data_IF_259509823062
#
_entry.id   IF_259509823062
#
_cell.length_a   1.000
_cell.length_b   1.000
_cell.length_c   1.000
_cell.angle_alpha   90.00
_cell.angle_beta   90.00
_cell.angle_gamma   90.00
#
_symmetry.space_group_name_H-M   'P 1'
#
loop_
_entity.id
_entity.type
_entity.pdbx_description
1 polymer ?
#
# COMPACT_ATOMS: atom_id res chain seq x y z
N UNK A 1 15.45 8.09 -9.09
CA UNK A 1 13.96 8.46 -9.37
C UNK A 1 13.84 8.00 -10.52
N UNK A 2 12.11 6.94 -10.50
CA UNK A 2 11.68 6.55 -11.80
C UNK A 2 10.73 7.26 -12.21
N UNK A 3 10.56 7.33 -13.70
CA UNK A 3 9.45 8.24 -14.30
C UNK A 3 8.02 7.37 -14.60
N UNK A 4 6.91 7.65 -13.95
CA UNK A 4 5.90 6.84 -14.02
C UNK A 4 5.05 8.40 -14.77
N UNK A 5 4.09 7.58 -16.25
CA UNK A 5 3.71 8.56 -17.05
C UNK A 5 1.94 7.37 -16.47
N UNK A 6 1.32 8.58 -15.90
CA UNK A 6 0.05 8.49 -15.61
C UNK A 6 -1.34 9.36 -16.35
N UNK A 7 -2.22 8.75 -16.48
CA UNK A 7 -3.30 8.71 -17.20
C UNK A 7 -3.95 8.36 -18.38
N UNK A 8 -4.67 8.67 -18.91
CA UNK A 8 -5.49 8.34 -20.10
C UNK A 8 -4.98 9.18 -21.55
N UNK A 9 -5.06 8.70 -22.61
CA UNK A 9 -4.72 9.48 -24.08
C UNK A 9 -3.29 10.66 -23.47
N UNK A 10 -3.64 11.62 -24.50
CA UNK A 10 -2.08 12.36 -25.08
C UNK A 10 -1.71 13.31 -23.78
N UNK A 11 -3.34 13.11 -22.58
CA UNK A 11 -2.92 13.73 -21.56
C UNK A 11 -2.29 13.49 -20.59
N UNK A 12 -1.26 12.52 -20.57
CA UNK A 12 -0.79 12.06 -19.60
C UNK A 12 0.41 12.54 -18.66
N UNK A 13 -0.18 13.10 -17.44
CA UNK A 13 0.41 13.77 -16.56
C UNK A 13 1.90 12.89 -16.13
N UNK A 14 3.04 13.44 -15.90
CA UNK A 14 4.10 13.05 -15.37
C UNK A 14 4.58 13.19 -14.35
N UNK A 15 5.08 11.60 -13.40
CA UNK A 15 5.41 12.07 -12.29
C UNK A 15 6.77 11.18 -12.07
N UNK A 16 7.17 11.26 -10.68
CA UNK A 16 8.79 11.21 -10.85
C UNK A 16 8.27 10.10 -8.89
N UNK A 17 8.47 8.97 -9.01
CA UNK A 17 9.08 8.06 -7.52
C UNK A 17 9.89 8.47 -7.15
N UNK A 18 10.17 9.34 -5.62
CA UNK A 18 10.88 9.00 -5.01
C UNK A 18 11.32 8.09 -4.00
N UNK A 19 12.47 7.41 -3.69
CA UNK A 19 12.40 6.48 -2.83
C UNK A 19 12.80 7.49 -1.31
N UNK A 20 11.72 7.33 -0.09
CA UNK A 20 11.46 7.96 0.77
C UNK A 20 13.13 8.01 1.63
N UNK A 21 13.50 9.12 1.73
CA UNK A 21 14.97 9.72 2.34
C UNK A 21 14.59 10.33 3.78
N UNK A 22 15.26 10.49 4.51
CA UNK A 22 15.61 11.20 5.78
C UNK A 22 14.62 12.92 5.80
N UNK A 23 15.52 13.51 5.08
CA UNK A 23 14.84 14.79 4.33
C UNK A 23 13.39 15.05 3.90
N UNK A 24 12.77 14.05 3.49
CA UNK A 24 11.65 13.90 3.20
C UNK A 24 10.63 13.45 4.05
N UNK A 25 10.99 13.03 5.12
CA UNK A 25 9.68 12.44 6.74
C UNK A 25 8.88 12.73 6.77
N UNK A 26 8.97 14.99 7.05
CA UNK A 26 8.16 15.56 7.09
C UNK A 26 6.74 15.79 6.18
N UNK A 27 7.41 15.71 4.84
CA UNK A 27 5.96 15.56 3.74
C UNK A 27 5.69 14.37 3.61
N UNK A 28 6.46 13.42 3.67
CA UNK A 28 5.71 11.81 3.87
C UNK A 28 4.69 11.44 5.48
N UNK A 29 5.25 12.29 6.42
CA UNK A 29 4.24 12.42 7.36
C UNK A 29 2.73 13.20 6.37
N UNK A 30 2.88 14.48 6.29
CA UNK A 30 2.00 14.77 6.12
C UNK A 30 1.19 14.76 4.96
N UNK A 31 1.79 14.06 3.94
CA UNK A 31 1.06 13.19 3.15
C UNK A 31 0.51 11.95 3.73
N UNK A 32 0.65 10.93 4.44
CA UNK A 32 -0.02 10.01 5.43
C UNK A 32 -1.03 10.10 5.81
N UNK A 33 -1.34 11.62 6.84
CA UNK A 33 -1.80 11.98 7.56
C UNK A 33 -3.09 12.33 6.57
N UNK A 34 -3.09 13.12 5.77
CA UNK A 34 -4.02 13.46 4.94
C UNK A 34 -4.72 12.12 3.98
N UNK A 35 -4.03 11.28 3.40
CA UNK A 35 -4.60 10.41 2.89
C UNK A 35 -5.03 9.00 3.74
N UNK A 36 -4.58 8.82 4.66
CA UNK A 36 -5.14 7.16 5.28
C UNK A 36 -5.23 7.23 7.14
N UNK A 37 -5.08 8.56 7.18
CA UNK A 37 -5.16 9.18 8.77
C UNK A 37 -4.43 9.66 9.72
N UNK A 38 -4.53 10.92 10.62
CA UNK A 38 -3.38 10.89 11.28
C UNK A 38 -2.75 10.22 12.43
N UNK A 39 -1.28 10.14 12.63
CA UNK A 39 -0.59 8.91 13.35
C UNK A 39 -0.48 7.64 12.85
N UNK A 40 -1.17 7.59 11.61
CA UNK A 40 -1.14 5.99 11.41
C UNK A 40 0.50 5.81 10.94
N UNK A 41 1.68 6.80 10.67
CA UNK A 41 2.68 7.02 10.29
C UNK A 41 3.59 7.35 10.99
N UNK A 42 3.53 7.73 12.51
CA UNK A 42 4.47 9.08 12.54
C UNK A 42 5.70 9.21 12.22
N UNK A 43 6.66 10.49 12.14
CA UNK A 43 7.84 10.14 12.07
C UNK A 43 9.04 9.33 12.21
N UNK A 44 8.98 8.52 13.69
CA UNK A 44 9.79 7.87 14.10
C UNK A 44 9.00 6.45 13.51
N UNK A 45 8.29 6.27 12.83
CA UNK A 45 7.79 4.85 12.46
C UNK A 45 8.47 5.26 10.49
N UNK A 46 8.23 6.01 10.26
CA UNK A 46 8.85 6.15 8.42
C UNK A 46 10.42 6.48 8.94
N UNK A 47 11.18 6.58 9.78
CA UNK A 47 12.35 7.18 9.92
C UNK A 47 13.06 5.30 9.80
N UNK A 48 12.41 4.57 11.18
CA UNK A 48 12.56 3.18 10.85
C UNK A 48 12.33 2.23 10.14
N UNK A 49 11.43 2.83 9.19
CA UNK A 49 10.74 1.78 7.95
C UNK A 49 12.05 1.89 6.97
N UNK A 50 12.72 3.29 6.45
CA UNK A 50 13.61 3.26 5.49
C UNK A 50 14.77 2.53 5.89
N UNK A 51 15.47 2.30 7.14
CA UNK A 51 16.49 1.50 7.56
C UNK A 51 16.34 0.03 7.55
N UNK A 52 14.98 -0.23 7.61
CA UNK A 52 14.80 -1.68 7.61
C UNK A 52 14.91 -2.35 5.99
N UNK A 53 15.80 -3.94 6.13
CA UNK A 53 16.07 -4.37 4.78
C UNK A 53 14.57 -4.81 4.26
N UNK A 54 14.78 -4.74 2.78
CA UNK A 54 13.16 -5.29 2.34
C UNK A 54 11.98 -4.35 2.88
N UNK A 55 12.11 -3.06 3.01
CA UNK A 55 11.08 -2.33 3.52
C UNK A 55 10.76 -0.96 2.30
N UNK A 56 10.37 -0.31 1.78
CA UNK A 56 10.24 0.57 0.65
C UNK A 56 8.94 1.49 0.86
N UNK A 57 9.50 2.40 0.67
CA UNK A 57 8.59 3.26 0.63
C UNK A 57 9.36 4.64 -0.47
N UNK A 58 8.05 5.20 -0.91
CA UNK A 58 8.46 5.54 -2.29
C UNK A 58 7.19 7.14 -2.54
N UNK A 59 7.58 8.11 -2.46
CA UNK A 59 6.80 9.61 -3.07
C UNK A 59 6.50 9.12 -4.33
N UNK A 60 5.53 10.04 -4.36
CA UNK A 60 4.73 9.93 -6.19
C UNK A 60 4.42 11.74 -6.39
N UNK A 61 5.76 11.74 -7.15
CA UNK A 61 6.22 13.50 -6.96
C UNK A 61 5.39 14.28 -8.67
N UNK A 62 4.83 15.46 -8.92
CA UNK A 62 4.65 15.98 -9.66
C UNK A 62 6.19 16.47 -10.05
N UNK A 63 6.26 17.15 -11.26
CA UNK A 63 7.11 17.49 -11.81
C UNK A 63 7.69 19.00 -11.16
N UNK A 64 6.92 19.89 -10.35
CA UNK A 64 7.51 20.86 -9.83
C UNK A 64 7.68 20.54 -8.08
N UNK A 65 8.01 19.55 -8.01
CA UNK A 65 8.18 18.90 -6.32
C UNK A 65 7.27 18.41 -5.38
N UNK A 66 5.90 18.92 -5.98
CA UNK A 66 4.64 18.43 -4.96
C UNK A 66 4.35 16.67 -4.70
N UNK A 67 4.12 16.77 -3.59
CA UNK A 67 3.78 15.14 -3.59
C UNK A 67 2.36 14.93 -3.63
N UNK A 68 2.09 14.03 -4.43
CA UNK A 68 0.93 13.58 -5.29
C UNK A 68 0.49 12.27 -4.74
N UNK A 69 1.36 11.24 -4.17
CA UNK A 69 0.48 10.26 -3.46
C UNK A 69 1.89 9.72 -2.85
N UNK A 70 1.86 8.29 -2.55
CA UNK A 70 3.34 7.15 -1.94
C UNK A 70 2.60 6.36 -1.75
N UNK A 71 3.20 5.00 -1.96
CA UNK A 71 3.24 3.65 -2.18
C UNK A 71 4.26 3.45 -1.46
N UNK A 72 3.96 2.07 0.17
CA UNK A 72 4.98 1.75 0.86
C UNK A 72 4.51 0.15 1.14
N UNK A 73 5.97 -0.21 0.68
CA UNK A 73 5.31 -2.13 0.41
C UNK A 73 6.57 -3.06 1.12
N UNK A 74 7.07 -4.63 1.43
CA UNK A 74 8.02 -4.84 1.54
C UNK A 74 7.73 -6.25 1.77
N UNK A 75 8.37 -7.01 1.73
CA UNK A 75 8.54 -8.28 1.71
C UNK A 75 8.52 -9.18 2.95
N UNK A 76 7.44 -10.09 3.39
CA UNK A 76 6.90 -11.01 5.14
C UNK A 76 7.14 -12.25 4.68
N UNK A 77 6.49 -13.20 5.87
CA UNK A 77 6.12 -14.45 5.36
C UNK A 77 5.02 -14.37 6.08
N UNK A 78 4.28 -15.30 5.95
CA UNK A 78 2.17 -15.79 6.21
C UNK A 78 2.09 -15.29 7.69
N UNK A 79 3.12 -15.87 8.74
CA UNK A 79 2.95 -15.77 10.14
C UNK A 79 2.51 -14.20 10.64
N UNK A 80 3.75 -13.34 9.98
CA UNK A 80 3.80 -11.98 10.42
C UNK A 80 2.36 -11.01 9.58
N UNK A 81 2.35 -11.29 8.77
CA UNK A 81 0.78 -11.24 7.59
C UNK A 81 -0.57 -11.19 8.28
N UNK A 82 -0.35 -12.94 8.79
CA UNK A 82 -1.86 -13.30 9.50
C UNK A 82 -1.92 -12.19 10.89
N UNK A 83 -0.78 -12.18 11.78
CA UNK A 83 -0.92 -11.55 13.08
C UNK A 83 -1.80 -9.94 12.41
N UNK A 84 -0.96 -9.01 11.46
CA UNK A 84 -1.31 -7.96 11.38
C UNK A 84 -2.25 -7.68 10.48
N UNK A 85 -2.61 -8.83 9.49
CA UNK A 85 -4.67 -8.83 8.78
C UNK A 85 -5.58 -9.61 9.83
N UNK A 86 -4.85 -9.89 11.20
CA UNK A 86 -5.60 -10.64 12.02
C UNK A 86 -6.64 -11.77 10.83
N UNK A 87 -5.75 -12.76 10.43
CA UNK A 87 -6.71 -13.41 9.49
C UNK A 87 -5.43 -14.47 10.10
N UNK A 88 -6.33 -16.26 10.26
CA UNK A 88 -5.82 -17.18 10.05
C UNK A 88 -4.62 -17.55 8.91
N UNK A 89 -3.73 -18.51 9.21
CA UNK A 89 -2.67 -18.35 9.02
C UNK A 89 -2.75 -19.62 7.59
N UNK A 90 -3.36 -20.60 7.48
CA UNK A 90 -4.06 -21.44 6.93
C UNK A 90 -4.95 -20.55 5.88
N UNK A 91 -5.73 -19.59 6.05
CA UNK A 91 -6.22 -18.75 4.80
C UNK A 91 -5.47 -17.76 4.41
N UNK A 92 -4.34 -17.39 4.78
CA UNK A 92 -3.34 -17.07 3.81
C UNK A 92 -2.44 -17.90 3.07
N UNK A 93 -2.09 -19.09 3.35
CA UNK A 93 -1.32 -19.86 3.46
C UNK A 93 -2.26 -21.01 2.06
N UNK A 94 -3.16 -20.85 2.22
CA UNK A 94 -4.36 -21.25 1.15
C UNK A 94 -4.36 -20.69 0.08
N UNK A 95 -3.52 -19.51 -0.78
CA UNK A 95 -3.42 -18.52 -1.88
C UNK A 95 -2.21 -18.52 -2.01
N UNK A 96 -1.08 -18.83 -1.30
CA UNK A 96 -0.22 -19.00 -1.82
C UNK A 96 0.63 -19.77 -2.43
N UNK A 97 1.56 -19.89 -3.53
CA UNK A 97 1.98 -20.93 -4.24
C UNK A 97 3.24 -21.91 -3.56
N UNK A 98 3.88 -21.07 -2.49
CA UNK A 98 4.93 -21.87 -1.14
C UNK A 98 4.75 -21.39 -0.18
N UNK A 99 4.57 -22.07 0.75
CA UNK A 99 3.45 -21.41 2.50
C UNK A 99 4.79 -21.76 3.38
N UNK A 100 5.97 -21.81 2.98
CA UNK A 100 7.54 -20.90 3.36
C UNK A 100 8.20 -20.35 2.49
N UNK A 101 7.68 -19.59 1.25
CA UNK A 101 8.23 -18.59 0.72
C UNK A 101 8.20 -17.27 1.20
N UNK A 102 8.21 -16.57 0.52
CA UNK A 102 8.28 -15.18 0.65
C UNK A 102 6.91 -14.54 -0.08
N UNK A 103 6.21 -13.37 0.81
CA UNK A 103 4.79 -13.13 0.28
C UNK A 103 5.64 -11.51 0.24
N UNK A 104 4.70 -10.51 -0.67
CA UNK A 104 4.59 -9.23 -0.61
C UNK A 104 3.80 -8.49 0.21
N UNK A 105 3.68 -7.59 1.18
CA UNK A 105 2.56 -7.16 1.65
C UNK A 105 3.18 -5.76 1.14
N UNK A 106 2.17 -5.08 0.47
CA UNK A 106 1.77 -3.69 0.24
C UNK A 106 0.84 -3.00 1.36
N UNK A 107 1.36 -2.42 2.19
CA UNK A 107 1.36 -2.46 3.62
C UNK A 107 0.06 -0.53 3.35
N UNK A 108 0.56 0.03 2.65
CA UNK A 108 -0.34 1.33 2.27
C UNK A 108 0.31 2.09 1.20
N UNK A 109 -1.04 2.62 0.57
CA UNK A 109 -1.27 3.63 -0.36
C UNK A 109 -2.12 5.00 -0.63
N UNK A 110 -1.44 5.98 -0.86
CA UNK A 110 -2.29 7.05 -0.39
C UNK A 110 -2.23 8.14 -1.82
N UNK A 111 -3.45 8.69 -2.27
CA UNK A 111 -3.05 9.68 -3.38
C UNK A 111 -3.72 10.84 -2.77
N UNK A 112 -3.39 11.87 -2.84
CA UNK A 112 -3.83 13.26 -2.58
C UNK A 112 -4.91 13.78 -3.43
N UNK A 113 -6.04 14.62 -2.86
CA UNK A 113 -7.16 14.72 -3.30
C UNK A 113 -7.47 15.09 -4.67
N UNK A 114 -6.27 16.11 -5.15
CA UNK A 114 -5.70 16.72 -6.11
C UNK A 114 -5.42 16.10 -7.26
N UNK A 115 -4.89 14.81 -7.01
CA UNK A 115 -4.55 13.66 -7.89
C UNK A 115 -5.66 12.38 -8.16
N UNK A 116 -5.82 12.69 -7.13
CA UNK A 116 -7.35 11.33 -7.32
C UNK A 116 -8.35 11.25 -8.38
N UNK A 117 -8.90 9.76 -9.10
CA UNK A 117 -9.38 9.82 -10.42
C UNK A 117 -8.84 9.63 -11.68
N UNK A 118 -7.32 10.01 -11.50
CA UNK A 118 -6.41 10.12 -13.08
C UNK A 118 -5.53 9.00 -13.22
N UNK A 119 -5.90 8.33 -12.22
CA UNK A 119 -4.63 7.03 -12.27
C UNK A 119 -3.52 6.16 -11.56
N UNK A 120 -3.03 7.37 -10.76
CA UNK A 120 -2.40 6.96 -9.72
C UNK A 120 -1.99 6.21 -9.16
N UNK A 121 -3.01 5.61 -8.34
CA UNK A 121 -3.54 4.00 -7.78
C UNK A 121 -2.59 3.34 -8.41
N UNK A 122 -2.95 3.18 -9.23
CA UNK A 122 -3.15 1.60 -10.51
C UNK A 122 -1.31 1.85 -10.62
N UNK A 123 -0.74 2.94 -11.21
CA UNK A 123 0.56 2.96 -11.15
C UNK A 123 1.53 2.56 -10.43
N UNK A 124 1.01 3.44 -9.07
CA UNK A 124 1.93 2.47 -7.89
C UNK A 124 1.53 1.75 -7.55
N UNK A 125 0.68 0.52 -7.68
CA UNK A 125 0.13 -1.11 -7.08
C UNK A 125 0.92 -1.85 -8.54
N UNK A 126 1.27 -1.28 -9.82
CA UNK A 126 2.11 -1.64 -10.94
C UNK A 126 3.23 -1.91 -10.53
N UNK A 127 3.94 -0.60 -10.16
CA UNK A 127 5.14 -0.54 -9.34
C UNK A 127 5.40 -1.33 -8.51
N UNK A 128 4.80 -1.39 -7.29
CA UNK A 128 4.85 -2.25 -6.36
C UNK A 128 5.02 -3.77 -6.48
N UNK A 129 4.20 -4.27 -7.34
CA UNK A 129 3.78 -5.62 -7.84
C UNK A 129 5.25 -5.87 -8.73
N UNK A 130 5.62 -5.40 -9.73
CA UNK A 130 6.92 -5.45 -9.73
C UNK A 130 8.12 -5.55 -9.33
N UNK A 131 8.29 -4.70 -8.30
CA UNK A 131 9.41 -4.50 -7.51
C UNK A 131 9.13 -6.22 -6.57
N UNK A 132 8.04 -6.32 -5.60
CA UNK A 132 7.31 -7.75 -5.34
C UNK A 132 7.95 -8.89 -6.02
N UNK A 133 7.59 -9.04 -7.24
CA UNK A 133 8.18 -9.93 -8.34
C UNK A 133 9.95 -10.19 -8.05
N UNK A 134 10.39 -9.13 -8.62
CA UNK A 134 12.16 -9.05 -8.70
C UNK A 134 12.37 -9.71 -7.22
N UNK A 135 11.70 -9.20 -6.16
CA UNK A 135 12.45 -9.72 -4.43
C UNK A 135 11.55 -11.09 -4.26
N UNK A 136 10.95 -11.88 -5.66
CA UNK A 136 11.10 -13.36 -5.07
C UNK A 136 9.68 -13.85 -4.22
N UNK A 137 9.20 -12.94 -4.10
CA UNK A 137 7.72 -12.58 -3.83
C UNK A 137 6.58 -13.55 -4.23
N UNK A 138 6.00 -14.52 -4.33
CA UNK A 138 4.78 -14.93 -4.66
C UNK A 138 3.69 -14.74 -4.71
N UNK A 139 3.18 -14.08 -3.88
CA UNK A 139 1.83 -13.39 -3.60
C UNK A 139 2.19 -12.20 -3.06
N UNK A 140 1.05 -11.38 -3.78
CA UNK A 140 1.31 -9.86 -2.99
C UNK A 140 -0.29 -9.79 -2.11
N UNK A 141 -0.12 -9.35 -0.69
CA UNK A 141 -1.21 -8.93 -0.51
C UNK A 141 -1.34 -7.60 0.24
N UNK A 142 -2.59 -7.11 0.25
CA UNK A 142 -2.84 -5.63 0.88
C UNK A 142 -4.65 -5.62 1.93
N UNK A 143 -4.43 -5.41 2.64
CA UNK A 143 -5.18 -4.77 3.70
C UNK A 143 -6.02 -3.58 3.30
N UNK A 144 -7.15 -3.63 3.13
CA UNK A 144 -7.84 -2.25 2.32
C UNK A 144 -8.60 -1.56 3.50
N UNK A 145 -8.67 -0.75 4.24
CA UNK A 145 -10.07 -0.20 4.71
C UNK A 145 -11.30 -0.17 4.04
N UNK A 146 -12.03 -0.57 5.04
CA UNK A 146 -13.60 -1.44 4.43
C UNK A 146 -14.50 -0.21 5.16
N UNK A 147 -14.83 0.66 4.63
CA UNK A 147 -15.90 2.28 4.78
C UNK A 147 -17.56 1.56 4.47
N UNK A 148 -17.79 0.59 5.87
CA UNK A 148 -19.18 -0.12 5.31
C UNK A 148 -19.06 -1.70 4.50
N UNK A 149 -19.92 -0.86 3.37
CA UNK A 149 -19.55 -1.91 2.41
C UNK A 149 -18.54 -1.58 1.10
N UNK A 150 -17.86 -0.47 1.08
CA UNK A 150 -17.07 0.40 0.33
C UNK A 150 -15.47 -0.14 0.71
N UNK A 151 -15.03 -0.06 -0.35
CA UNK A 151 -13.55 0.02 -0.26
C UNK A 151 -12.99 0.58 -1.23
N UNK A 152 -12.16 1.81 -0.77
CA UNK A 152 -12.04 3.00 -1.96
C UNK A 152 -11.08 2.62 -2.64
N UNK A 153 -9.98 1.52 -2.64
CA UNK A 153 -9.07 0.94 -3.28
C UNK A 153 -9.73 0.41 -4.58
N UNK A 154 -11.11 -0.63 -4.35
CA UNK A 154 -11.46 -1.40 -5.22
C UNK A 154 -11.29 -1.34 -6.48
N UNK A 155 -11.97 0.02 -7.27
CA UNK A 155 -11.55 -0.46 -8.91
C UNK A 155 -10.04 -0.33 -9.37
N UNK A 156 -9.05 0.16 -8.74
CA UNK A 156 -7.79 -0.04 -8.82
C UNK A 156 -7.34 -1.56 -8.76
N UNK A 157 -7.63 -2.00 -7.51
CA UNK A 157 -7.24 -3.68 -7.94
C UNK A 157 -7.96 -4.49 -8.33
N UNK A 158 -9.19 -4.61 -8.90
CA UNK A 158 -9.89 -4.83 -10.05
C UNK A 158 -9.69 -4.46 -11.09
N UNK A 159 -8.75 -3.48 -11.33
CA UNK A 159 -8.35 -3.54 -12.53
C UNK A 159 -7.22 -4.15 -12.96
N UNK A 160 -6.32 -4.19 -11.97
CA UNK A 160 -4.73 -5.50 -11.50
C UNK A 160 -5.32 -6.36 -11.30
N UNK A 161 -6.46 -7.01 -11.69
CA UNK A 161 -6.94 -8.53 -11.14
C UNK A 161 -6.42 -9.30 -9.50
N UNK A 162 -6.70 -8.24 -8.69
CA UNK A 162 -6.62 -8.92 -7.44
C UNK A 162 -7.81 -9.44 -7.10
N UNK A 163 -7.59 -10.49 -6.33
CA UNK A 163 -8.58 -11.47 -5.83
C UNK A 163 -9.08 -10.92 -4.56
N UNK A 164 -10.33 -10.98 -4.31
CA UNK A 164 -10.49 -10.60 -2.64
C UNK A 164 -10.69 -12.48 -1.87
N UNK A 165 -9.77 -11.60 -0.78
CA UNK A 165 -9.61 -13.10 0.13
C UNK A 165 -10.75 -13.53 1.67
N UNK A 166 -11.20 -12.17 2.00
CA UNK A 166 -11.53 -12.52 3.31
C UNK A 166 -11.94 -10.77 3.91
N UNK A 167 -12.89 -10.27 4.72
CA UNK A 167 -12.77 -9.41 5.65
C UNK A 167 -12.28 -9.89 7.19
N UNK A 168 -11.55 -8.67 7.50
CA UNK A 168 -11.11 -8.79 8.83
C UNK A 168 -11.42 -7.58 9.68
N UNK A 169 -11.69 -7.98 10.65
CA UNK A 169 -12.08 -7.16 11.82
C UNK A 169 -11.84 -5.91 12.99
N UNK A 170 -11.93 -5.11 12.92
CA UNK A 170 -10.97 -3.82 13.36
C UNK A 170 -9.62 -4.09 13.34
N UNK A 171 -9.06 -4.08 12.14
CA UNK A 171 -7.51 -4.42 12.21
C UNK A 171 -6.91 -3.12 12.64
N UNK A 172 -7.11 -2.07 12.65
CA UNK A 172 -6.68 -0.94 13.46
C UNK A 172 -7.04 -0.41 14.36
N UNK A 173 -7.96 -1.29 15.29
CA UNK A 173 -8.32 -0.98 16.74
C UNK A 173 -7.17 -0.74 17.84
N UNK A 174 -6.33 -1.22 17.88
CA UNK A 174 -5.13 -1.70 18.69
C UNK A 174 -4.27 -0.28 18.55
N UNK A 175 -4.11 0.86 17.24
CA UNK A 175 -3.58 1.70 17.19
C UNK A 175 -4.27 3.03 17.93
N UNK A 176 -3.90 3.38 19.60
CA UNK A 176 -4.91 4.39 20.38
C UNK A 176 -4.53 5.67 19.16
N UNK A 177 -3.43 5.86 18.83
CA UNK A 177 -2.91 7.37 18.60
C UNK A 177 -3.63 7.71 16.99
N UNK A 178 -4.01 6.65 16.39
CA UNK A 178 -4.57 6.68 15.44
C UNK A 178 -5.75 7.63 15.52
N UNK A 179 -5.62 8.49 14.93
CA UNK A 179 -6.93 9.31 14.23
C UNK A 179 -7.63 9.05 13.03
N UNK A 180 -8.80 7.94 12.87
CA UNK A 180 -8.88 7.61 11.84
C UNK A 180 -10.14 8.47 10.70
N UNK A 181 -9.76 8.97 9.61
CA UNK A 181 -10.73 9.77 9.04
C UNK A 181 -12.36 9.51 8.89
N UNK A 182 -12.76 8.43 9.02
CA UNK A 182 -14.08 8.00 8.90
C UNK A 182 -14.60 7.66 10.24
N UNK A 183 -14.06 7.01 11.03
CA UNK A 183 -14.53 7.24 12.50
C UNK A 183 -14.42 8.29 13.27
N UNK A 184 -13.78 9.60 12.62
CA UNK A 184 -13.29 10.67 13.61
C UNK A 184 -12.80 10.58 14.89
N UNK A 185 -11.97 9.47 15.26
CA UNK A 185 -10.91 9.08 16.43
C UNK A 185 -10.48 7.80 16.48
N UNK A 186 -10.61 7.01 17.05
CA UNK A 186 -10.08 5.45 17.05
C UNK A 186 -10.78 4.94 16.23
N UNK A 187 -9.76 4.15 15.59
CA UNK A 187 -10.73 3.44 13.99
C UNK A 187 -11.12 2.24 14.56
N UNK A 188 -12.35 2.33 14.11
CA UNK A 188 -13.46 1.23 14.37
C UNK A 188 -14.06 0.10 12.93
N UNK A 189 -13.70 0.45 11.68
CA UNK A 189 -13.41 0.10 10.66
C UNK A 189 -12.51 -1.30 10.37
N UNK A 190 -13.33 -2.07 9.98
CA UNK A 190 -13.44 -3.15 8.84
C UNK A 190 -12.52 -3.16 8.09
N UNK A 191 -11.73 -4.19 7.67
CA UNK A 191 -10.57 -4.61 6.55
C UNK A 191 -10.99 -5.37 5.51
N UNK A 192 -10.82 -5.20 4.25
CA UNK A 192 -11.50 -6.10 3.25
C UNK A 192 -9.65 -6.33 2.54
N UNK A 193 -9.18 -8.12 2.89
CA UNK A 193 -7.83 -8.46 2.66
C UNK A 193 -7.77 -9.05 1.31
N UNK A 194 -7.02 -8.69 -0.17
CA UNK A 194 -7.24 -8.70 -1.28
C UNK A 194 -5.33 -9.40 -1.57
N UNK A 195 -5.54 -10.58 -2.59
CA UNK A 195 -4.30 -10.54 -2.35
C UNK A 195 -4.15 -11.10 -4.13
N UNK A 196 -2.87 -11.08 -4.98
CA UNK A 196 -2.20 -10.99 -6.24
C UNK A 196 -1.58 -12.41 -6.37
N UNK A 197 -1.68 -13.34 -6.66
CA UNK A 197 -0.36 -14.49 -7.29
C UNK A 197 0.63 -13.77 -8.29
N UNK A 198 1.89 -13.55 -8.07
CA UNK A 198 2.81 -13.01 -8.73
C UNK A 198 3.77 -14.41 -9.63
N UNK A 199 3.94 -13.65 -10.81
CA UNK A 199 4.28 -14.44 -11.63
C UNK A 199 6.16 -13.67 -12.19
N UNK A 200 7.23 -14.55 -13.21
CA UNK A 200 7.90 -13.97 -13.58
C UNK A 200 8.11 -12.93 -14.58
N UNK A 201 6.42 -12.63 -15.18
CA UNK A 201 6.38 -11.64 -15.96
C UNK A 201 5.96 -10.53 -15.17
N UNK A 202 5.15 -10.60 -14.00
CA UNK A 202 5.18 -9.20 -13.34
C UNK A 202 6.66 -8.68 -13.15
N UNK A 203 7.41 -9.29 -12.85
CA UNK A 203 9.07 -8.73 -12.99
C UNK A 203 9.80 -7.84 -14.19
N UNK A 204 9.18 -8.10 -15.18
CA UNK A 204 9.94 -7.35 -16.88
C UNK A 204 8.76 -6.16 -16.51
#
# INVERSE_FOLDING_TARGET
MENILVGKGPEKERFYLKELQEEDLDMAVTLCDRCVGVNLYPRKELASAIQRKNHFFYLLLTSDGKAAGYIYFFTTVIKELSTRARLPEDQIAAVCSNKEGVIGNIQSIGVADAFRGKGPSVSLLEFSLKNLAELMADTAFIVCWKIGKRVPLRASLEKLDFCYLSDAHKVWYDLPDLICPYCAGRCKCDAAVYYKPLTKEDAL
#
